data_IF_328819862067
#
_entry.id   IF_328819862067
#
_cell.length_a   1.000
_cell.length_b   1.000
_cell.length_c   1.000
_cell.angle_alpha   90.00
_cell.angle_beta   90.00
_cell.angle_gamma   90.00
#
_symmetry.space_group_name_H-M   'P 1'
#
loop_
_entity.id
_entity.type
_entity.pdbx_description
1 polymer ?
#
# COMPACT_ATOMS: atom_id res chain seq x y z
N UNK A 1 -20.79 12.80 11.37
CA UNK A 1 -19.70 13.03 10.14
C UNK A 1 -18.44 13.61 10.19
N UNK A 2 -17.10 13.08 10.39
CA UNK A 2 -16.23 14.14 10.88
C UNK A 2 -15.56 13.70 9.56
N UNK A 3 -15.05 14.75 8.99
CA UNK A 3 -14.63 15.18 7.77
C UNK A 3 -13.06 14.36 8.47
N UNK A 4 -12.48 13.55 7.92
CA UNK A 4 -10.72 13.13 7.65
C UNK A 4 -9.68 14.26 7.04
N UNK A 5 -8.99 15.31 7.75
CA UNK A 5 -8.63 16.06 7.06
C UNK A 5 -7.43 15.19 6.36
N UNK A 6 -6.46 15.25 4.98
CA UNK A 6 -5.79 14.90 4.53
C UNK A 6 -4.33 15.41 5.01
N UNK A 7 -3.50 15.29 5.71
CA UNK A 7 -2.31 15.30 5.86
C UNK A 7 -1.29 15.37 4.66
N UNK A 8 -0.84 16.14 4.00
CA UNK A 8 -0.28 17.05 2.53
C UNK A 8 1.01 16.49 2.66
N UNK A 9 1.83 15.60 3.61
CA UNK A 9 2.80 15.47 3.43
C UNK A 9 3.36 13.85 2.58
N UNK A 10 3.80 14.23 1.58
CA UNK A 10 4.15 13.20 0.67
C UNK A 10 5.27 12.28 1.33
N UNK A 11 5.56 11.96 2.35
CA UNK A 11 6.36 10.36 2.72
C UNK A 11 6.67 9.57 2.29
N UNK A 12 7.42 9.58 1.40
CA UNK A 12 7.83 7.81 0.76
C UNK A 12 7.99 6.96 1.72
N UNK A 13 7.08 6.13 1.97
CA UNK A 13 6.87 4.95 2.96
C UNK A 13 8.20 4.17 3.00
N UNK A 14 8.82 4.18 3.96
CA UNK A 14 10.10 3.38 4.18
C UNK A 14 9.66 1.94 4.11
N UNK A 15 9.86 1.13 3.30
CA UNK A 15 9.60 -0.60 2.74
C UNK A 15 10.53 -1.37 2.04
N UNK A 16 11.01 -2.07 2.42
CA UNK A 16 11.93 -3.15 2.07
C UNK A 16 12.33 -3.14 0.70
N UNK A 17 14.29 -2.94 0.60
CA UNK A 17 14.53 -2.91 -0.58
C UNK A 17 14.27 -3.80 -1.85
N UNK A 18 13.81 -4.94 -1.28
CA UNK A 18 13.06 -5.49 -2.32
C UNK A 18 12.30 -5.51 -2.88
N UNK A 19 11.69 -4.37 -3.02
CA UNK A 19 10.77 -3.84 -3.90
C UNK A 19 10.56 -2.10 -3.95
N UNK A 20 10.25 -1.85 -5.00
CA UNK A 20 10.32 -0.02 -5.56
C UNK A 20 8.57 -0.03 -5.21
N UNK A 21 8.27 1.11 -4.98
CA UNK A 21 7.17 1.99 -5.08
C UNK A 21 6.94 2.88 -6.28
N UNK A 22 6.09 2.67 -6.69
CA UNK A 22 5.59 3.31 -7.82
C UNK A 22 4.40 4.88 -7.36
N UNK A 23 4.41 5.75 -7.48
CA UNK A 23 3.46 6.66 -7.18
C UNK A 23 2.23 6.75 -8.49
N UNK A 24 0.86 6.18 -7.73
CA UNK A 24 -0.19 6.27 -8.96
C UNK A 24 -1.02 6.89 -9.09
N UNK A 25 -0.97 7.40 -7.56
CA UNK A 25 -1.95 8.59 -7.20
C UNK A 25 -1.75 9.29 -5.64
N UNK A 26 -2.51 10.25 -4.94
CA UNK A 26 -2.21 10.98 -3.60
C UNK A 26 -2.05 9.69 -2.59
N UNK A 27 -1.51 9.43 -1.98
CA UNK A 27 -1.18 8.19 -0.99
C UNK A 27 -1.30 6.53 -1.38
N UNK A 28 -1.27 6.91 -2.79
CA UNK A 28 -1.13 5.85 -3.17
C UNK A 28 0.26 5.23 -4.01
N UNK A 29 0.47 4.10 -4.06
CA UNK A 29 1.64 3.13 -4.14
C UNK A 29 1.28 1.87 -5.54
N UNK A 30 1.97 1.61 -6.54
CA UNK A 30 1.96 0.29 -7.14
C UNK A 30 3.33 -0.03 -6.27
N UNK A 31 2.97 -1.39 -6.37
CA UNK A 31 4.32 -2.04 -5.32
C UNK A 31 4.77 -2.78 -6.38
N UNK A 32 6.38 -2.95 -6.86
CA UNK A 32 7.09 -4.02 -8.08
C UNK A 32 7.98 -4.49 -7.57
N UNK A 33 8.09 -5.96 -7.37
CA UNK A 33 9.06 -6.58 -7.04
C UNK A 33 10.54 -6.61 -7.93
N UNK A 34 11.56 -6.93 -7.62
CA UNK A 34 12.77 -6.58 -8.23
C UNK A 34 12.92 -7.56 -9.86
N UNK A 35 12.06 -8.31 -10.30
CA UNK A 35 11.95 -8.43 -11.43
C UNK A 35 10.59 -7.72 -12.45
N UNK A 36 10.57 -6.25 -11.85
CA UNK A 36 9.67 -5.60 -12.41
C UNK A 36 7.71 -6.02 -12.07
N UNK A 37 7.66 -6.89 -11.55
CA UNK A 37 6.25 -7.44 -11.54
C UNK A 37 5.32 -6.69 -10.61
N UNK A 38 4.39 -6.41 -10.96
CA UNK A 38 3.56 -5.96 -9.88
C UNK A 38 3.18 -6.53 -9.19
N UNK A 39 3.16 -6.58 -7.62
CA UNK A 39 2.45 -7.66 -6.86
C UNK A 39 1.47 -6.53 -5.82
N UNK A 40 1.18 -5.23 -5.86
CA UNK A 40 -0.24 -5.13 -5.46
C UNK A 40 -0.18 -3.33 -5.12
N UNK A 41 -0.79 -3.01 -4.51
CA UNK A 41 -0.92 -1.36 -4.17
C UNK A 41 -1.00 -1.23 -2.90
N UNK A 42 -0.15 -0.16 -2.48
CA UNK A 42 0.12 0.16 -0.93
C UNK A 42 -0.74 1.81 -1.18
N UNK A 43 -2.01 1.73 0.09
CA UNK A 43 -2.37 3.19 0.37
C UNK A 43 -2.38 3.54 1.50
N UNK A 44 -1.88 4.87 1.79
CA UNK A 44 -2.05 5.61 3.13
C UNK A 44 -3.36 5.34 3.75
N UNK A 45 -3.97 5.40 4.77
CA UNK A 45 -5.09 5.22 5.28
C UNK A 45 -4.79 6.24 6.58
N UNK A 46 -5.66 8.09 6.34
CA UNK A 46 -5.33 8.27 7.78
C UNK A 46 -6.62 8.02 8.41
N UNK A 47 -6.20 7.25 9.96
CA UNK A 47 -6.68 6.99 10.94
C UNK A 47 -6.40 7.75 11.85
N UNK A 48 -8.10 8.39 13.38
CA UNK A 48 -7.63 9.02 13.61
C UNK A 48 -6.70 9.00 14.72
N UNK A 49 -5.73 8.19 14.76
CA UNK A 49 -5.32 7.84 16.29
C UNK A 49 -3.56 7.33 16.08
N UNK A 50 -3.18 7.42 14.44
CA UNK A 50 -2.33 7.04 13.73
C UNK A 50 -2.41 6.54 12.62
N UNK A 51 -1.93 7.24 11.45
CA UNK A 51 -2.20 6.34 9.76
C UNK A 51 -1.97 5.09 9.58
N UNK A 52 -2.26 4.31 8.80
CA UNK A 52 -2.10 3.36 8.45
C UNK A 52 -1.93 2.98 6.92
N UNK A 53 -1.25 1.42 6.73
CA UNK A 53 -0.69 1.18 5.38
C UNK A 53 -2.02 -0.09 5.03
N UNK A 54 -3.08 0.27 4.08
CA UNK A 54 -3.49 -0.86 3.49
C UNK A 54 -3.15 -1.90 2.38
N UNK A 55 -3.11 -2.78 1.93
CA UNK A 55 -2.15 -3.20 1.49
C UNK A 55 -3.30 -3.97 0.02
N UNK A 56 -3.64 -3.88 -0.67
CA UNK A 56 -4.39 -4.41 -1.70
C UNK A 56 -3.22 -5.44 -2.79
N UNK A 57 -3.50 -6.81 -2.82
CA UNK A 57 -3.25 -7.44 -4.05
C UNK A 57 -4.23 -7.76 -5.51
N UNK A 58 -3.31 -7.39 -6.47
CA UNK A 58 -4.29 -7.65 -7.98
C UNK A 58 -4.60 -9.41 -7.55
N UNK A 59 -5.95 -9.59 -8.03
CA UNK A 59 -6.70 -10.77 -8.22
C UNK A 59 -6.77 -10.92 -9.82
N UNK A 60 -5.94 -11.59 -10.19
CA UNK A 60 -6.26 -11.77 -11.93
C UNK A 60 -7.64 -12.54 -12.84
N UNK A 61 -8.10 -13.47 -11.87
CA UNK A 61 -9.01 -13.99 -12.54
C UNK A 61 -10.09 -12.89 -12.47
N UNK A 62 -10.30 -12.36 -11.44
CA UNK A 62 -11.64 -11.25 -11.67
C UNK A 62 -10.93 -9.70 -12.20
N UNK A 63 -9.72 -9.44 -12.33
CA UNK A 63 -9.57 -7.84 -13.11
C UNK A 63 -9.78 -7.54 -11.48
N UNK A 64 -9.84 -7.65 -10.67
CA UNK A 64 -9.79 -6.86 -9.51
C UNK A 64 -8.86 -6.43 -8.30
N UNK A 65 -9.17 -5.19 -7.33
CA UNK A 65 -8.05 -5.34 -5.91
C UNK A 65 -8.80 -5.77 -4.70
N UNK A 66 -8.47 -6.66 -4.04
CA UNK A 66 -8.86 -7.49 -2.81
C UNK A 66 -7.68 -7.25 -1.99
N UNK A 67 -8.35 -6.26 -0.98
CA UNK A 67 -7.76 -5.87 0.35
C UNK A 67 -7.37 -6.79 1.21
N UNK A 68 -6.34 -7.09 1.33
CA UNK A 68 -5.20 -8.01 2.40
C UNK A 68 -5.34 -7.90 3.83
N UNK A 69 -4.97 -6.11 3.63
CA UNK A 69 -5.20 -5.82 5.24
C UNK A 69 -5.03 -4.28 5.36
N UNK A 70 -5.30 -3.66 6.58
CA UNK A 70 -4.53 -2.39 6.95
C UNK A 70 -3.39 -2.95 8.35
N UNK A 71 -2.41 -2.18 8.35
CA UNK A 71 -1.54 -2.38 8.69
C UNK A 71 -0.53 -0.93 9.22
N UNK A 72 0.00 -1.20 10.35
CA UNK A 72 0.77 0.25 11.32
C UNK A 72 1.44 0.63 10.65
N UNK A 73 2.29 0.33 10.05
CA UNK A 73 3.71 0.08 9.12
C UNK A 73 3.72 -0.15 7.51
N UNK A 74 4.49 0.51 6.27
CA UNK A 74 4.10 0.27 5.10
C UNK A 74 5.26 -1.11 4.99
N UNK A 75 5.92 -1.27 5.62
CA UNK A 75 6.70 -2.36 5.26
C UNK A 75 5.48 -3.61 6.02
N UNK A 76 5.52 -3.58 6.86
CA UNK A 76 4.51 -4.72 6.91
C UNK A 76 3.09 -5.18 5.73
N UNK A 77 3.17 -4.22 5.72
CA UNK A 77 1.76 -4.11 4.57
C UNK A 77 2.75 -4.86 3.01
N UNK A 78 3.68 -4.12 2.75
CA UNK A 78 4.86 -5.02 1.96
C UNK A 78 4.77 -6.09 1.97
N UNK A 79 5.61 -6.49 3.30
CA UNK A 79 5.55 -8.41 3.34
C UNK A 79 4.42 -8.83 3.62
N UNK A 80 3.22 -8.71 3.84
CA UNK A 80 2.23 -9.56 3.82
C UNK A 80 2.05 -9.25 1.93
N UNK A 81 1.66 -8.49 1.58
CA UNK A 81 1.50 -8.56 -0.46
C UNK A 81 2.47 -9.70 -0.90
N UNK A 82 3.85 -9.49 -0.36
CA UNK A 82 5.08 -10.37 -0.71
C UNK A 82 4.69 -11.77 -0.60
N UNK A 83 4.10 -12.37 0.36
CA UNK A 83 3.67 -13.47 1.30
C UNK A 83 2.41 -13.88 0.57
N UNK A 84 1.48 -12.87 0.09
CA UNK A 84 -0.05 -13.30 -0.31
C UNK A 84 -0.37 -13.29 -1.49
N UNK A 85 1.19 -13.60 -2.36
CA UNK A 85 1.00 -13.86 -4.04
C UNK A 85 0.58 -15.28 -4.18
#
# INVERSE_FOLDING_TARGET
MTAVRARTGVTTPVVPHTVALLPVGPGLWRVVDRSGRAVGHLAERSIHAGGGWEARRFHVPSRSFRQIGIFWSAAEAVECLRLSR
#
